data_IF_838433036439
#
_entry.id   IF_838433036439
#
_cell.length_a   1.000
_cell.length_b   1.000
_cell.length_c   1.000
_cell.angle_alpha   90.00
_cell.angle_beta   90.00
_cell.angle_gamma   90.00
#
_symmetry.space_group_name_H-M   'P 1'
#
loop_
_entity.id
_entity.type
_entity.pdbx_description
1 polymer ?
#
# COMPACT_ATOMS: atom_id res chain seq x y z
N UNK A 1 -20.21 -20.46 0.41
CA UNK A 1 -20.25 -19.11 0.72
C UNK A 1 -19.35 -18.65 1.45
N UNK A 2 -18.10 -18.09 1.09
CA UNK A 2 -16.90 -17.22 2.24
C UNK A 2 -16.07 -16.42 1.50
N UNK A 3 -16.63 -14.65 1.29
CA UNK A 3 -15.82 -13.79 1.16
C UNK A 3 -14.74 -14.25 0.76
N UNK A 4 -14.13 -14.07 -0.35
CA UNK A 4 -12.88 -13.92 -0.74
C UNK A 4 -12.01 -12.51 -0.20
N UNK A 5 -11.01 -13.38 1.23
CA UNK A 5 -10.30 -12.38 1.69
C UNK A 5 -8.81 -12.95 1.17
N UNK A 6 -8.66 -12.40 -0.37
CA UNK A 6 -7.60 -12.40 -0.97
C UNK A 6 -7.04 -11.34 -0.10
N UNK A 7 -5.46 -11.58 0.26
CA UNK A 7 -4.51 -10.40 0.87
C UNK A 7 -4.28 -9.33 0.26
N UNK A 8 -5.50 -8.34 0.17
CA UNK A 8 -5.09 -7.17 -0.82
C UNK A 8 -3.94 -6.47 0.06
N UNK A 9 -3.16 -6.44 -1.01
CA UNK A 9 -1.57 -5.86 -0.53
C UNK A 9 -2.37 -4.29 -1.09
N UNK A 10 -2.08 -3.68 -0.35
CA UNK A 10 -1.69 -1.72 -0.69
C UNK A 10 -0.83 -1.13 -0.40
N UNK A 11 -0.73 -0.15 -1.64
CA UNK A 11 0.84 0.53 -1.88
C UNK A 11 0.29 1.38 -1.56
N UNK A 12 1.14 2.33 -0.50
CA UNK A 12 1.02 3.51 0.21
C UNK A 12 2.23 4.57 -0.18
N UNK A 13 1.70 5.92 -1.55
CA UNK A 13 2.64 6.43 -1.37
C UNK A 13 2.91 7.83 -0.73
N UNK A 14 3.36 8.19 -0.03
CA UNK A 14 3.40 9.82 0.43
C UNK A 14 3.89 10.98 -0.62
N UNK A 15 2.63 11.63 -1.19
CA UNK A 15 3.30 13.26 -1.91
C UNK A 15 4.26 13.95 -1.12
N UNK A 16 4.83 15.03 -1.97
CA UNK A 16 5.53 16.04 -1.46
C UNK A 16 4.47 17.12 -0.75
N UNK A 17 3.44 17.35 -0.85
CA UNK A 17 2.33 17.96 -0.31
C UNK A 17 1.62 17.55 0.89
N UNK A 18 2.34 16.10 1.38
CA UNK A 18 1.89 15.33 2.30
C UNK A 18 0.37 14.80 2.52
N UNK A 19 0.03 14.73 1.24
CA UNK A 19 -1.09 13.85 1.04
C UNK A 19 -0.44 12.54 0.82
N UNK A 20 -1.33 11.44 1.48
CA UNK A 20 -0.85 9.97 1.11
C UNK A 20 -2.03 8.92 0.00
N UNK A 21 -1.24 8.51 -0.52
CA UNK A 21 -2.12 7.96 -1.99
C UNK A 21 -1.64 6.53 -1.39
N UNK A 22 -2.65 5.71 -2.04
CA UNK A 22 -2.63 4.25 -1.88
C UNK A 22 -3.67 3.73 -2.79
N UNK A 23 -2.97 2.76 -3.59
CA UNK A 23 -3.49 1.58 -4.44
C UNK A 23 -3.39 0.44 -3.70
N UNK A 24 -4.58 -0.54 -4.44
CA UNK A 24 -4.70 -1.77 -4.41
C UNK A 24 -4.08 -2.67 -5.23
N UNK A 25 -3.02 -3.60 -4.76
CA UNK A 25 -2.66 -4.60 -6.01
C UNK A 25 -3.60 -5.96 -5.44
N UNK A 26 -2.92 -7.33 -6.50
CA UNK A 26 -3.48 -8.12 -6.27
C UNK A 26 -2.88 -8.81 -5.12
N UNK A 27 -1.22 -9.09 -5.29
CA UNK A 27 -0.42 -9.49 -4.12
C UNK A 27 1.11 -8.42 -4.62
N UNK A 28 1.85 -8.90 -3.32
CA UNK A 28 3.41 -8.93 -3.55
C UNK A 28 3.94 -9.18 -4.59
N UNK A 29 3.77 -10.49 -4.46
CA UNK A 29 4.34 -11.04 -5.98
C UNK A 29 4.62 -10.64 -7.30
N UNK A 30 2.83 -9.78 -7.69
CA UNK A 30 2.76 -9.81 -9.20
C UNK A 30 3.59 -8.43 -8.81
N UNK A 31 3.30 -7.46 -7.80
CA UNK A 31 4.38 -5.85 -7.91
C UNK A 31 6.02 -6.81 -7.85
N UNK A 32 6.45 -7.49 -7.36
CA UNK A 32 7.69 -8.05 -7.80
C UNK A 32 8.14 -8.68 -9.12
N UNK A 33 7.14 -9.07 -9.47
CA UNK A 33 7.31 -9.68 -11.27
C UNK A 33 6.98 -8.63 -12.19
N UNK A 34 6.20 -7.13 -11.47
CA UNK A 34 6.34 -6.65 -12.42
C UNK A 34 7.66 -5.30 -12.44
N UNK A 35 8.17 -5.24 -11.10
CA UNK A 35 9.42 -4.75 -10.79
C UNK A 35 10.45 -5.55 -11.90
N UNK A 36 10.27 -6.34 -11.82
CA UNK A 36 11.82 -7.25 -12.22
C UNK A 36 11.34 -7.45 -13.78
N UNK A 37 10.36 -7.80 -14.57
CA UNK A 37 9.47 -7.52 -15.62
C UNK A 37 8.32 -6.75 -16.02
N UNK A 38 8.76 -5.14 -17.03
CA UNK A 38 7.84 -4.42 -17.33
C UNK A 38 7.19 -4.52 -18.46
N UNK A 39 6.94 -6.34 -18.93
CA UNK A 39 6.29 -6.55 -19.79
C UNK A 39 5.22 -7.07 -19.36
N UNK A 40 5.11 -7.23 -18.26
CA UNK A 40 3.81 -7.59 -17.69
C UNK A 40 2.82 -5.80 -17.60
N UNK A 41 1.38 -6.03 -18.15
CA UNK A 41 0.65 -4.67 -18.03
C UNK A 41 -0.18 -4.72 -16.28
N UNK A 42 -0.23 -3.66 -16.02
CA UNK A 42 -0.29 -3.06 -14.69
C UNK A 42 -1.93 -3.10 -14.12
N UNK A 43 -2.53 -3.57 -14.97
CA UNK A 43 -3.81 -4.24 -15.66
C UNK A 43 -4.14 -4.97 -14.72
N UNK A 44 -3.17 -5.98 -14.68
CA UNK A 44 -2.97 -7.87 -14.21
C UNK A 44 -2.64 -7.39 -12.54
N UNK A 45 -1.64 -6.36 -12.46
CA UNK A 45 -1.32 -6.47 -11.23
C UNK A 45 -1.45 -5.46 -10.21
N UNK A 46 -2.85 -4.28 -10.57
CA UNK A 46 -3.34 -3.65 -9.94
C UNK A 46 -4.82 -4.34 -9.69
N UNK A 47 -5.18 -4.38 -8.66
CA UNK A 47 -6.76 -4.54 -8.08
C UNK A 47 -7.96 -3.85 -8.88
N UNK A 48 -7.63 -2.62 -9.18
CA UNK A 48 -8.56 -1.55 -10.06
C UNK A 48 -7.22 -0.30 -10.32
N UNK A 49 -8.70 0.27 -11.17
CA UNK A 49 -7.60 1.68 -11.64
C UNK A 49 -8.47 2.87 -10.67
N UNK A 50 -8.25 2.35 -9.62
CA UNK A 50 -8.29 3.96 -8.29
C UNK A 50 -7.90 4.35 -7.24
N UNK A 51 -7.55 5.14 -6.99
CA UNK A 51 -6.34 5.73 -6.13
C UNK A 51 -6.91 6.11 -4.70
N UNK A 52 -6.87 5.82 -3.96
CA UNK A 52 -7.14 6.00 -2.68
C UNK A 52 -6.64 7.51 -1.58
N UNK A 53 -7.43 7.97 -0.94
CA UNK A 53 -6.60 8.36 0.25
C UNK A 53 -7.47 8.20 1.26
N UNK A 54 -6.55 7.98 2.26
CA UNK A 54 -7.10 7.64 3.98
C UNK A 54 -6.85 8.52 4.63
N UNK A 55 -7.80 9.17 5.33
CA UNK A 55 -8.14 10.78 5.42
C UNK A 55 -7.79 10.03 6.84
N UNK A 56 -7.56 9.10 7.90
CA UNK A 56 -7.34 8.99 9.19
C UNK A 56 -6.60 7.58 9.68
N UNK A 57 -5.39 8.46 9.04
CA UNK A 57 -4.11 7.15 9.00
C UNK A 57 -3.81 5.82 8.21
N UNK A 58 -3.09 4.88 8.08
CA UNK A 58 -3.02 3.64 7.41
C UNK A 58 -4.49 2.75 7.17
N UNK A 59 -5.34 3.01 8.10
CA UNK A 59 -6.06 1.70 8.58
C UNK A 59 -7.45 2.72 8.64
N UNK A 60 -7.67 3.72 8.19
CA UNK A 60 -8.95 4.83 8.47
C UNK A 60 -9.88 4.61 7.24
N UNK A 61 -10.51 5.45 7.20
CA UNK A 61 -11.69 5.89 5.74
C UNK A 61 -11.07 5.74 4.82
N UNK A 62 -10.60 5.39 3.49
CA UNK A 62 -10.74 5.25 2.11
C UNK A 62 -11.29 6.34 1.25
N UNK A 63 -10.70 7.61 1.34
CA UNK A 63 -11.27 8.29 0.24
C UNK A 63 -11.13 8.13 -1.62
N UNK A 64 -11.99 8.53 -1.82
CA UNK A 64 -11.51 8.33 -3.67
C UNK A 64 -10.31 9.79 -3.61
N UNK A 65 -9.05 9.68 -3.82
CA UNK A 65 -8.09 10.56 -4.48
C UNK A 65 -9.32 11.75 -5.47
N UNK A 66 -9.46 13.15 -5.24
CA UNK A 66 -9.87 13.98 -6.40
C UNK A 66 -8.75 14.16 -7.18
N UNK A 67 -9.29 14.37 -8.38
CA UNK A 67 -8.09 14.96 -9.32
C UNK A 67 -7.49 15.65 -9.42
N UNK A 68 -7.50 16.65 -8.74
CA UNK A 68 -7.29 17.90 -8.30
C UNK A 68 -5.87 17.34 -7.58
N UNK A 69 -6.08 16.51 -6.63
CA UNK A 69 -4.72 16.19 -5.55
C UNK A 69 -3.88 15.24 -6.47
N UNK A 70 -4.13 14.56 -7.24
CA UNK A 70 -3.52 13.61 -8.24
C UNK A 70 -2.85 14.67 -9.13
N UNK A 71 -3.26 15.95 -9.57
CA UNK A 71 -2.99 16.79 -10.75
C UNK A 71 -2.12 17.40 -9.83
N UNK A 72 -2.20 18.17 -8.35
CA UNK A 72 -1.36 18.80 -8.05
C UNK A 72 0.45 17.63 -7.07
N UNK A 73 0.07 16.87 -6.93
CA UNK A 73 1.28 15.82 -6.61
C UNK A 73 2.15 15.40 -8.14
N UNK A 74 1.25 14.82 -8.85
CA UNK A 74 1.89 14.09 -10.30
C UNK A 74 2.08 15.49 -11.19
N UNK A 75 1.35 16.21 -11.53
CA UNK A 75 1.47 17.45 -12.09
C UNK A 75 0.07 17.38 -12.84
N UNK A 76 -0.39 18.70 -13.45
CA UNK A 76 -1.55 19.15 -14.42
C UNK A 76 -1.42 18.09 -15.60
N UNK A 77 -2.09 17.17 -16.08
CA UNK A 77 -2.44 16.14 -17.21
C UNK A 77 -1.29 14.90 -17.04
N UNK A 78 -0.70 14.32 -15.67
CA UNK A 78 -0.52 13.32 -15.67
C UNK A 78 -1.91 12.15 -15.68
N UNK A 79 -0.97 11.03 -16.73
CA UNK A 79 -2.03 10.19 -16.61
C UNK A 79 -2.10 9.09 -15.95
N UNK A 80 -3.04 8.55 -15.55
CA UNK A 80 -3.47 7.59 -14.64
C UNK A 80 -2.27 6.46 -14.76
N UNK A 81 -1.93 5.98 -16.12
CA UNK A 81 -0.58 5.18 -15.76
C UNK A 81 0.56 5.11 -15.16
N UNK A 82 0.91 7.14 -15.53
CA UNK A 82 2.14 7.26 -14.82
C UNK A 82 1.75 7.52 -13.39
N UNK A 83 1.25 8.23 -12.71
CA UNK A 83 0.65 7.99 -11.57
C UNK A 83 0.87 6.59 -10.82
N UNK A 84 0.04 5.62 -11.26
CA UNK A 84 0.48 4.51 -10.88
C UNK A 84 1.28 3.79 -10.74
N UNK A 85 2.40 4.15 -11.93
CA UNK A 85 3.69 3.19 -12.20
C UNK A 85 4.71 3.99 -10.94
N UNK A 86 4.81 5.65 -11.17
CA UNK A 86 5.12 6.12 -9.98
C UNK A 86 4.82 5.54 -8.58
N UNK A 87 3.86 5.56 -8.34
CA UNK A 87 3.41 5.05 -6.59
C UNK A 87 3.61 3.64 -6.65
N UNK A 88 3.22 2.18 -7.84
CA UNK A 88 4.29 1.43 -7.73
C UNK A 88 5.93 1.30 -7.82
N UNK A 89 6.10 2.23 -7.81
CA UNK A 89 7.88 2.31 -7.77
C UNK A 89 8.66 2.69 -6.56
N UNK A 90 7.89 3.92 -6.13
CA UNK A 90 8.56 5.14 -5.29
C UNK A 90 7.42 4.55 -3.69
N UNK A 91 6.03 3.74 -3.93
CA UNK A 91 5.80 3.55 -2.87
C UNK A 91 5.83 2.00 -1.58
N UNK A 92 5.42 2.26 -0.32
CA UNK A 92 5.62 1.32 0.34
C UNK A 92 4.75 0.75 0.29
N UNK A 93 4.95 -0.67 0.17
CA UNK A 93 4.18 -1.87 0.13
C UNK A 93 3.62 -2.34 1.49
N UNK A 94 2.12 -2.39 1.90
CA UNK A 94 1.75 -2.68 3.16
C UNK A 94 0.80 -4.03 2.72
N UNK A 95 1.30 -4.76 2.96
CA UNK A 95 0.39 -6.44 2.63
C UNK A 95 -0.29 -6.59 4.48
N UNK A 96 -2.13 -6.75 4.09
CA UNK A 96 -3.08 -6.95 4.98
C UNK A 96 -2.84 -8.44 5.47
N UNK A 97 -1.51 -9.02 5.14
CA UNK A 97 -1.00 -9.97 5.53
C UNK A 97 -0.37 -9.21 7.37
N UNK A 98 -1.39 -9.40 8.06
CA UNK A 98 -1.19 -9.31 9.78
C UNK A 98 0.40 -9.35 9.78
N UNK A 99 1.17 -8.28 9.88
CA UNK A 99 2.36 -8.18 10.22
C UNK A 99 2.57 -8.79 11.76
N UNK A 100 2.65 -9.87 11.43
CA UNK A 100 3.07 -11.34 12.46
C UNK A 100 3.66 -9.85 13.55
N UNK A 101 2.77 -9.40 14.57
CA UNK A 101 2.79 -8.77 16.03
C UNK A 101 4.18 -9.68 16.27
N UNK A 102 5.40 -9.94 15.99
CA UNK A 102 6.22 -10.12 16.40
C UNK A 102 6.79 -9.24 17.86
N UNK A 103 5.76 -9.01 18.61
CA UNK A 103 5.86 -8.41 20.01
C UNK A 103 6.53 -9.44 20.54
N UNK A 104 7.65 -9.10 20.25
CA UNK A 104 8.69 -9.47 21.31
C UNK A 104 8.57 -9.49 22.61
N UNK A 105 7.88 -10.76 23.13
CA UNK A 105 7.30 -11.00 24.12
C UNK A 105 8.38 -10.44 25.10
N UNK A 106 7.19 -9.70 25.92
CA UNK A 106 7.90 -8.92 27.33
C UNK A 106 9.12 -10.22 27.89
N UNK A 107 9.97 -10.02 27.75
CA UNK A 107 11.04 -10.66 28.47
C UNK A 107 11.12 -10.32 29.55
N UNK A 108 9.91 -10.05 30.40
CA UNK A 108 10.33 -10.27 32.21
C UNK A 108 11.09 -11.12 32.41
N UNK A 109 12.35 -11.33 32.37
CA UNK A 109 13.47 -12.36 33.54
C UNK A 109 12.67 -11.62 34.97
N UNK A 110 12.07 -12.70 35.48
CA UNK A 110 11.63 -12.33 36.75
C UNK A 110 12.80 -13.08 37.50
N UNK A 111 13.81 -12.54 38.51
CA UNK A 111 14.76 -13.07 38.84
C UNK A 111 14.11 -13.64 39.46
N UNK A 112 13.85 -14.92 39.91
CA UNK A 112 13.90 -15.53 41.12
C UNK A 112 15.11 -15.70 41.55
N UNK A 113 15.70 -15.18 42.26
CA UNK A 113 16.28 -15.48 43.51
C UNK A 113 16.10 -15.74 44.44
N UNK A 114 16.28 -17.26 44.94
CA UNK A 114 15.88 -17.59 46.06
C UNK A 114 17.46 -17.71 47.12
N UNK A 115 17.22 -17.12 48.43
CA UNK A 115 18.35 -16.57 49.30
C UNK A 115 17.30 -17.12 50.88
#
# INVERSE_FOLDING_TARGET
MARGNSPQTQVFYKGSTGDLFTIFVESVEALQKWKADSSIPMVEVVAGWKVMVPEHGKQGVLNTASKQQLENEFGAGAKEDDIFKKILQEGEVQSSENSERIGITNETQGGRQAH
#
